data_IF_705151174859
#
_entry.id   IF_705151174859
#
_cell.length_a   1.000
_cell.length_b   1.000
_cell.length_c   1.000
_cell.angle_alpha   90.00
_cell.angle_beta   90.00
_cell.angle_gamma   90.00
#
_symmetry.space_group_name_H-M   'P 1'
#
loop_
_entity.id
_entity.type
_entity.pdbx_description
1 polymer ?
#
# COMPACT_ATOMS: atom_id res chain seq x y z
N UNK A 1 0.68 3.88 -24.70
CA UNK A 1 1.71 2.94 -23.97
C UNK A 1 3.07 4.57 -24.16
N UNK A 2 3.92 3.87 -25.08
CA UNK A 2 4.85 5.36 -24.72
C UNK A 2 5.00 6.55 -24.55
N UNK A 3 3.89 7.02 -24.85
CA UNK A 3 4.14 8.33 -24.63
C UNK A 3 3.57 8.88 -23.08
N UNK A 4 2.95 7.99 -22.29
CA UNK A 4 2.55 7.68 -20.45
C UNK A 4 3.95 7.64 -20.38
N UNK A 5 4.64 7.13 -20.62
CA UNK A 5 5.68 6.70 -19.81
C UNK A 5 6.66 7.92 -20.10
N UNK A 6 6.99 8.23 -21.00
CA UNK A 6 8.01 9.25 -21.48
C UNK A 6 7.10 10.63 -20.57
N UNK A 7 6.22 10.45 -20.37
CA UNK A 7 5.33 11.60 -19.61
C UNK A 7 5.90 11.17 -18.28
N UNK A 8 5.55 10.25 -17.74
CA UNK A 8 5.62 9.86 -16.06
C UNK A 8 7.16 10.28 -15.70
N UNK A 9 8.02 9.71 -16.69
CA UNK A 9 9.50 9.85 -16.56
C UNK A 9 9.66 10.98 -15.88
N UNK A 10 9.59 11.96 -17.19
CA UNK A 10 9.44 13.54 -17.16
C UNK A 10 9.05 14.33 -15.51
N UNK A 11 7.65 13.96 -15.36
CA UNK A 11 7.59 14.30 -13.92
C UNK A 11 8.29 13.39 -12.90
N UNK A 12 8.88 12.03 -12.67
CA UNK A 12 9.93 11.79 -11.74
C UNK A 12 10.86 12.65 -12.01
N UNK A 13 11.80 13.23 -12.82
CA UNK A 13 12.62 13.33 -12.84
C UNK A 13 12.50 14.96 -12.74
N UNK A 14 11.34 15.90 -12.49
CA UNK A 14 11.21 17.12 -12.45
C UNK A 14 11.25 17.17 -10.41
N UNK A 15 10.26 15.87 -10.35
CA UNK A 15 10.18 15.58 -8.42
C UNK A 15 11.42 15.88 -7.81
N UNK A 16 12.45 14.91 -8.82
CA UNK A 16 14.09 14.41 -7.88
C UNK A 16 14.44 16.05 -8.03
N UNK A 17 14.60 16.98 -8.60
CA UNK A 17 15.00 18.30 -8.51
C UNK A 17 14.35 19.13 -7.48
N UNK A 18 13.17 18.74 -7.23
CA UNK A 18 12.03 19.87 -6.08
C UNK A 18 12.89 18.84 -4.60
N UNK A 19 13.42 17.86 -5.11
CA UNK A 19 13.45 17.24 -3.80
C UNK A 19 15.15 17.49 -3.12
N UNK A 20 15.96 17.71 -4.24
CA UNK A 20 17.41 18.03 -3.98
C UNK A 20 17.34 18.90 -3.33
N UNK A 21 16.77 20.20 -3.92
CA UNK A 21 16.55 21.63 -3.06
C UNK A 21 16.84 21.78 -2.05
N UNK A 22 15.13 20.67 -1.14
CA UNK A 22 15.39 20.93 0.23
C UNK A 22 15.76 19.74 0.74
N UNK A 23 16.82 19.23 0.71
CA UNK A 23 18.31 18.11 1.55
C UNK A 23 17.92 18.08 2.89
N UNK A 24 17.81 18.65 3.92
CA UNK A 24 17.32 18.86 5.68
C UNK A 24 16.05 17.91 5.42
N UNK A 25 15.16 18.11 4.40
CA UNK A 25 13.57 17.68 4.61
C UNK A 25 13.54 16.31 3.95
N UNK A 26 14.59 16.03 3.03
CA UNK A 26 14.53 14.88 2.87
C UNK A 26 15.36 13.88 3.50
N UNK A 27 16.10 14.61 4.14
CA UNK A 27 17.08 13.43 5.35
C UNK A 27 16.15 13.33 6.84
N UNK A 28 15.18 14.09 7.32
CA UNK A 28 14.37 14.51 8.11
C UNK A 28 13.09 13.47 7.76
N UNK A 29 13.04 13.58 6.40
CA UNK A 29 11.93 12.30 6.41
C UNK A 29 12.35 11.09 6.07
N UNK A 30 13.22 10.58 5.47
CA UNK A 30 14.27 9.47 5.52
C UNK A 30 14.87 8.62 6.96
N UNK A 31 14.90 9.43 7.77
CA UNK A 31 14.99 9.43 9.16
C UNK A 31 14.33 8.99 10.11
N UNK A 32 12.96 9.81 10.02
CA UNK A 32 11.51 9.06 10.71
C UNK A 32 11.23 8.14 9.73
N UNK A 33 10.65 7.89 8.16
CA UNK A 33 10.57 6.56 7.77
C UNK A 33 11.31 5.10 8.84
N UNK A 34 12.40 5.18 8.94
CA UNK A 34 13.47 4.43 9.33
C UNK A 34 12.87 3.92 10.72
N UNK A 35 13.16 5.40 11.64
CA UNK A 35 12.46 5.38 12.96
C UNK A 35 11.17 4.28 13.19
N UNK A 36 10.33 4.87 12.24
CA UNK A 36 8.81 4.56 12.50
C UNK A 36 8.90 2.48 12.09
N UNK A 37 9.53 2.65 11.07
CA UNK A 37 9.85 1.15 10.75
C UNK A 37 10.51 0.60 11.72
N UNK A 38 11.65 0.51 12.56
CA UNK A 38 12.41 0.50 13.58
C UNK A 38 11.20 -0.09 15.05
N UNK A 39 10.48 1.38 15.08
CA UNK A 39 9.41 1.35 16.22
C UNK A 39 8.35 -0.22 15.76
N UNK A 40 7.95 -0.17 14.86
CA UNK A 40 7.03 -1.48 14.10
C UNK A 40 8.13 -2.85 14.37
N UNK A 41 8.71 -3.12 14.08
CA UNK A 41 9.51 -4.27 14.17
C UNK A 41 10.07 -4.36 15.93
N UNK A 42 10.55 -3.29 16.42
CA UNK A 42 10.70 -3.97 17.70
C UNK A 42 9.68 -4.07 18.64
N UNK A 43 8.60 -3.40 18.32
CA UNK A 43 6.87 -4.07 18.74
C UNK A 43 7.25 -5.16 18.88
N UNK A 44 6.80 -5.89 17.64
CA UNK A 44 6.54 -7.24 17.09
C UNK A 44 7.94 -7.90 18.03
N UNK A 45 9.03 -7.75 17.93
CA UNK A 45 10.16 -8.59 18.75
C UNK A 45 10.04 -8.53 20.20
N UNK A 46 9.42 -7.00 20.63
CA UNK A 46 9.15 -7.20 21.95
C UNK A 46 8.40 -8.59 22.49
N UNK A 47 7.23 -8.22 21.37
CA UNK A 47 5.85 -9.04 22.01
C UNK A 47 6.23 -10.57 21.53
N UNK A 48 6.92 -10.79 20.64
CA UNK A 48 7.36 -12.22 20.65
C UNK A 48 8.72 -12.39 21.28
N UNK A 49 8.88 -11.85 22.02
CA UNK A 49 11.02 -11.99 22.98
C UNK A 49 9.88 -12.47 24.70
N UNK A 50 8.61 -12.74 24.84
CA UNK A 50 7.98 -12.78 26.15
C UNK A 50 6.67 -14.45 25.49
N UNK A 51 6.53 -14.22 24.31
CA UNK A 51 5.37 -15.08 24.06
C UNK A 51 6.55 -15.85 22.83
N UNK A 52 6.60 -17.40 23.10
CA UNK A 52 7.75 -18.53 22.32
C UNK A 52 6.29 -18.70 20.88
N UNK A 53 5.24 -18.68 20.74
CA UNK A 53 4.77 -18.76 19.70
C UNK A 53 3.29 -18.31 19.82
N UNK A 54 2.62 -17.31 18.84
CA UNK A 54 1.47 -16.74 19.13
C UNK A 54 0.39 -17.11 18.16
N UNK A 55 -0.10 -18.06 18.64
CA UNK A 55 -1.11 -19.48 18.36
C UNK A 55 -0.54 -20.15 17.01
N UNK A 56 0.28 -20.50 17.77
CA UNK A 56 1.14 -21.36 16.76
C UNK A 56 2.55 -21.05 15.89
N UNK A 57 2.73 -19.64 15.71
CA UNK A 57 3.22 -18.64 14.64
C UNK A 57 4.81 -18.45 15.30
N UNK A 58 5.52 -18.61 14.84
CA UNK A 58 7.03 -18.11 15.64
C UNK A 58 7.25 -17.11 15.10
N UNK A 59 8.52 -16.01 15.56
CA UNK A 59 8.66 -14.68 15.25
C UNK A 59 9.30 -14.96 13.56
N UNK A 60 9.61 -15.63 13.03
CA UNK A 60 10.19 -15.52 11.66
C UNK A 60 8.80 -15.75 10.61
N UNK A 61 8.12 -16.26 11.00
CA UNK A 61 6.42 -16.57 10.41
C UNK A 61 5.91 -15.31 10.39
N UNK A 62 5.98 -14.85 11.62
CA UNK A 62 5.32 -13.11 11.66
C UNK A 62 6.02 -11.87 10.57
N UNK A 63 7.28 -12.27 10.83
CA UNK A 63 8.28 -10.96 10.18
C UNK A 63 8.25 -11.64 9.05
N UNK A 64 7.65 -12.53 7.98
CA UNK A 64 7.29 -12.79 6.43
C UNK A 64 6.23 -12.36 6.62
N UNK A 65 4.88 -12.33 7.15
CA UNK A 65 4.16 -11.51 6.90
C UNK A 65 4.01 -9.94 7.48
N UNK A 66 5.04 -9.48 7.94
CA UNK A 66 4.92 -8.18 7.98
C UNK A 66 5.52 -7.81 7.38
N UNK A 67 6.51 -8.23 6.68
CA UNK A 67 7.64 -8.06 5.58
C UNK A 67 6.60 -8.21 3.99
N UNK A 68 6.04 -8.80 3.77
CA UNK A 68 4.97 -8.89 2.66
C UNK A 68 3.69 -7.66 2.70
N UNK A 69 3.39 -7.63 3.98
CA UNK A 69 2.22 -5.83 3.94
C UNK A 69 2.84 -4.77 3.71
N UNK A 70 4.61 -4.84 4.71
CA UNK A 70 5.41 -3.62 4.25
C UNK A 70 5.80 -3.25 2.90
N UNK A 71 5.84 -4.67 1.42
CA UNK A 71 6.25 -4.37 0.44
C UNK A 71 4.81 -3.64 -0.55
N UNK A 72 3.99 -4.71 -0.18
CA UNK A 72 2.16 -4.30 -0.53
C UNK A 72 1.67 -2.93 -0.22
N UNK A 73 2.10 -2.52 0.70
CA UNK A 73 1.73 -0.70 1.28
C UNK A 73 2.82 -0.21 0.45
N UNK A 74 3.92 -0.61 0.46
CA UNK A 74 4.84 0.74 0.04
C UNK A 74 4.36 0.55 -1.71
N UNK A 75 4.54 -0.61 -2.47
CA UNK A 75 4.16 0.06 -3.72
C UNK A 75 2.59 1.17 -4.29
N UNK A 76 1.73 1.09 -3.20
CA UNK A 76 0.50 2.51 -2.64
C UNK A 76 1.41 3.60 -2.41
N UNK A 77 2.26 3.37 -1.36
CA UNK A 77 2.76 4.54 -1.03
C UNK A 77 4.08 5.28 -2.07
N UNK A 78 4.74 4.27 -3.05
CA UNK A 78 5.68 4.73 -3.84
C UNK A 78 4.59 5.58 -4.93
N UNK A 79 3.65 5.38 -5.38
CA UNK A 79 2.99 5.70 -6.83
C UNK A 79 1.55 6.33 -6.37
N UNK A 80 0.97 6.43 -5.29
CA UNK A 80 -0.39 6.98 -5.07
C UNK A 80 -0.76 7.35 -3.73
N UNK A 81 0.50 7.90 -2.96
CA UNK A 81 0.54 8.50 -1.51
C UNK A 81 -0.19 10.03 -2.10
N UNK A 82 -0.04 10.47 -2.65
CA UNK A 82 -1.15 11.69 -2.93
C UNK A 82 -2.33 11.61 -3.22
N UNK A 83 -3.15 10.31 -3.64
CA UNK A 83 -4.27 10.05 -3.25
C UNK A 83 -5.19 10.58 -1.68
N UNK A 84 -3.89 11.19 -0.97
CA UNK A 84 -4.28 10.70 0.64
C UNK A 84 -4.96 12.30 0.51
N UNK A 85 -4.14 13.35 -0.05
CA UNK A 85 -4.45 14.82 0.06
C UNK A 85 -4.91 15.73 -1.50
N UNK A 86 -5.45 15.00 -2.12
CA UNK A 86 -6.38 15.76 -2.92
C UNK A 86 -7.10 16.63 -2.68
N UNK A 87 -8.23 16.41 -1.55
CA UNK A 87 -8.88 17.05 -0.73
C UNK A 87 -8.24 18.77 -0.25
N UNK A 88 -7.36 18.48 0.52
CA UNK A 88 -6.58 19.72 1.15
C UNK A 88 -5.52 20.20 -0.17
N UNK A 89 -4.96 19.57 -1.18
CA UNK A 89 -3.77 20.21 -1.60
C UNK A 89 -4.42 20.99 -2.91
N UNK A 90 -5.46 20.03 -3.89
CA UNK A 90 -5.75 20.22 -5.08
C UNK A 90 -7.55 20.69 -5.02
N UNK A 91 -8.31 20.14 -4.68
CA UNK A 91 -10.05 20.77 -4.22
C UNK A 91 -10.14 21.93 -3.53
N UNK A 92 -9.47 21.80 -2.24
CA UNK A 92 -9.48 23.45 -1.14
C UNK A 92 -8.94 24.37 -2.14
N UNK A 93 -7.75 24.04 -2.50
CA UNK A 93 -7.18 25.34 -3.39
C UNK A 93 -7.03 25.73 -4.85
N UNK A 94 -8.69 24.96 -5.77
CA UNK A 94 -8.69 24.87 -6.85
C UNK A 94 -7.94 24.41 -8.12
N UNK A 95 -6.74 24.23 -7.37
CA UNK A 95 -5.61 23.45 -8.27
C UNK A 95 -6.30 21.80 -9.01
N UNK A 96 -7.13 21.45 -8.72
CA UNK A 96 -7.56 20.21 -9.20
C UNK A 96 -7.94 20.69 -10.67
N UNK A 97 -8.89 21.80 -11.06
CA UNK A 97 -9.02 22.11 -12.93
C UNK A 97 -7.73 21.80 -13.43
N UNK A 98 -6.49 22.20 -12.89
CA UNK A 98 -5.14 21.78 -13.67
C UNK A 98 -4.96 20.18 -14.23
N UNK A 99 -5.51 19.53 -13.53
CA UNK A 99 -5.83 18.20 -14.23
C UNK A 99 -7.12 17.73 -15.11
N UNK A 100 -7.64 18.68 -15.34
CA UNK A 100 -9.14 18.45 -16.04
C UNK A 100 -8.61 18.63 -17.45
N UNK A 101 -8.12 20.29 -17.09
CA UNK A 101 -7.89 21.03 -18.12
C UNK A 101 -6.67 20.29 -19.85
N UNK A 102 -5.76 19.42 -19.06
CA UNK A 102 -4.99 18.25 -19.84
C UNK A 102 -5.22 17.97 -20.07
N UNK A 103 -4.95 17.45 -21.93
CA UNK A 103 -5.39 15.78 -22.27
C UNK A 103 -4.76 15.00 -22.10
N UNK A 104 -4.64 14.23 -20.78
CA UNK A 104 -4.13 13.50 -20.08
C UNK A 104 -4.96 12.89 -19.19
N UNK A 105 -5.48 11.18 -18.57
CA UNK A 105 -6.21 10.95 -17.81
C UNK A 105 -6.51 11.87 -16.28
N UNK A 106 -6.81 12.07 -16.14
CA UNK A 106 -7.26 12.86 -14.82
C UNK A 106 -5.95 11.46 -13.59
N UNK A 107 -6.63 10.99 -13.44
CA UNK A 107 -6.22 10.17 -11.98
C UNK A 107 -4.96 9.82 -12.67
N UNK A 108 -4.17 9.31 -13.76
CA UNK A 108 -2.53 8.73 -14.02
C UNK A 108 -1.73 10.31 -13.85
N UNK A 109 -2.34 11.59 -14.68
CA UNK A 109 -1.92 12.67 -14.06
C UNK A 109 -1.40 13.02 -12.59
N UNK A 110 -2.57 12.79 -11.94
CA UNK A 110 -2.46 13.11 -10.07
C UNK A 110 -1.12 11.91 -9.93
N UNK A 111 -1.45 11.05 -9.97
CA UNK A 111 -0.52 9.16 -9.88
C UNK A 111 1.03 9.86 -10.19
N UNK A 112 1.06 10.55 -11.25
CA UNK A 112 2.82 10.53 -12.14
C UNK A 112 3.42 12.26 -11.29
N UNK A 113 2.26 12.86 -10.79
CA UNK A 113 2.44 14.24 -10.08
C UNK A 113 3.89 14.03 -9.18
N UNK A 114 2.99 12.93 -7.96
CA UNK A 114 4.32 13.17 -6.90
C UNK A 114 4.12 11.33 -7.03
N UNK A 115 5.62 11.17 -7.25
CA UNK A 115 6.45 10.01 -6.25
C UNK A 115 6.87 10.10 -5.10
N UNK A 116 6.06 9.21 -4.16
CA UNK A 116 7.08 9.22 -2.71
C UNK A 116 7.90 8.42 -2.40
N UNK A 117 9.30 9.05 -1.97
CA UNK A 117 10.57 8.34 -1.91
C UNK A 117 10.55 7.82 -0.88
N UNK A 118 10.11 8.35 0.14
CA UNK A 118 10.00 7.35 1.25
C UNK A 118 9.07 6.03 1.06
N UNK A 119 8.65 5.39 0.11
CA UNK A 119 8.32 4.45 -0.52
C UNK A 119 9.16 3.60 -0.59
N UNK A 120 10.29 3.94 -1.07
CA UNK A 120 11.51 3.25 -1.55
C UNK A 120 12.34 2.50 -0.29
N UNK A 121 12.40 3.25 0.69
CA UNK A 121 12.74 2.97 2.11
C UNK A 121 12.40 1.80 2.81
N UNK A 122 11.02 2.02 2.44
CA UNK A 122 9.88 1.03 3.10
C UNK A 122 9.61 -0.14 2.56
N UNK A 123 10.29 -0.08 1.18
CA UNK A 123 10.20 -1.62 0.25
C UNK A 123 11.36 -2.30 -0.05
N UNK A 124 12.42 -1.66 0.53
CA UNK A 124 14.02 -2.03 0.88
C UNK A 124 13.53 -2.54 2.52
N UNK A 125 13.08 -2.25 3.37
CA UNK A 125 12.81 -2.35 4.47
C UNK A 125 11.83 -3.85 4.55
N UNK A 126 11.15 -4.15 3.93
CA UNK A 126 9.91 -5.24 3.45
C UNK A 126 10.80 -6.06 2.68
N UNK A 127 11.58 -5.40 1.95
CA UNK A 127 12.47 -6.80 1.27
C UNK A 127 13.83 -7.45 2.31
N UNK A 128 14.16 -6.79 2.80
CA UNK A 128 15.42 -7.39 3.61
C UNK A 128 14.22 -8.15 4.74
N UNK A 129 13.31 -7.50 5.32
CA UNK A 129 12.26 -8.68 6.06
C UNK A 129 12.06 -9.50 5.98
N UNK A 130 11.46 -10.04 4.58
CA UNK A 130 11.47 -11.10 3.63
C UNK A 130 12.51 -11.60 3.46
N UNK A 131 13.70 -11.83 3.00
CA UNK A 131 14.56 -11.97 2.89
C UNK A 131 15.57 -12.96 4.41
N UNK A 132 15.20 -12.21 5.26
CA UNK A 132 16.10 -12.74 6.93
C UNK A 132 14.52 -13.85 7.42
N UNK A 133 13.37 -12.95 7.00
CA UNK A 133 12.28 -14.51 7.15
C UNK A 133 12.42 -15.78 6.84
N UNK A 134 12.26 -15.65 5.07
CA UNK A 134 12.53 -16.73 4.50
C UNK A 134 13.84 -17.43 4.99
N UNK A 135 15.08 -17.26 5.38
CA UNK A 135 16.29 -17.60 5.47
C UNK A 135 16.25 -18.21 6.93
N UNK A 136 15.59 -17.64 7.68
CA UNK A 136 15.13 -18.25 8.91
C UNK A 136 14.18 -19.46 9.09
N UNK A 137 13.20 -19.25 7.95
CA UNK A 137 12.59 -20.19 7.61
C UNK A 137 12.96 -21.42 7.19
N UNK A 138 13.96 -21.27 6.39
CA UNK A 138 14.46 -22.40 5.49
C UNK A 138 13.22 -22.61 4.26
N UNK A 139 12.86 -21.79 3.30
CA UNK A 139 12.12 -21.47 2.36
C UNK A 139 13.00 -21.90 1.32
N UNK A 140 12.86 -22.70 0.28
CA UNK A 140 13.07 -22.83 -0.81
C UNK A 140 12.73 -21.88 -1.92
N UNK A 141 14.13 -21.38 -2.43
CA UNK A 141 13.57 -20.39 -3.17
C UNK A 141 13.60 -21.20 -5.16
N UNK A 142 12.72 -21.42 -5.44
CA UNK A 142 12.50 -21.81 -6.85
C UNK A 142 11.57 -20.56 -7.58
N UNK A 143 12.07 -21.33 -8.82
CA UNK A 143 11.96 -19.96 -10.06
C UNK A 143 9.83 -19.97 -9.69
N UNK A 144 9.18 -20.54 -9.53
CA UNK A 144 8.00 -20.21 -9.19
C UNK A 144 7.00 -19.90 -7.60
N UNK A 145 8.19 -19.95 -7.02
CA UNK A 145 7.88 -19.28 -5.42
C UNK A 145 8.76 -17.67 -6.05
N UNK A 146 9.45 -17.36 -6.57
CA UNK A 146 10.07 -16.55 -6.90
C UNK A 146 8.78 -15.29 -7.48
N UNK A 147 7.89 -16.25 -8.42
CA UNK A 147 6.85 -15.66 -9.40
C UNK A 147 5.69 -15.37 -9.04
N UNK A 148 5.69 -16.38 -7.78
CA UNK A 148 4.28 -16.53 -6.45
C UNK A 148 4.75 -15.14 -5.79
N UNK A 149 5.73 -14.48 -5.15
CA UNK A 149 6.43 -13.83 -4.42
C UNK A 149 6.05 -12.10 -5.27
N UNK A 150 6.37 -12.25 -6.32
CA UNK A 150 6.18 -11.11 -7.21
C UNK A 150 4.24 -10.75 -7.56
N UNK A 151 4.06 -11.77 -7.75
CA UNK A 151 2.39 -11.43 -8.05
C UNK A 151 1.87 -11.00 -6.75
N UNK A 152 2.32 -11.85 -5.96
CA UNK A 152 1.79 -11.54 -4.62
C UNK A 152 1.91 -9.98 -3.96
N UNK A 153 3.13 -9.19 -3.79
CA UNK A 153 3.34 -7.80 -3.75
C UNK A 153 2.48 -7.14 -4.50
N UNK A 154 2.22 -7.58 -5.87
CA UNK A 154 1.76 -6.45 -6.79
C UNK A 154 0.41 -6.51 -6.63
N UNK A 155 0.13 -7.84 -6.37
CA UNK A 155 -1.64 -7.89 -6.25
C UNK A 155 -1.78 -6.98 -4.66
N UNK A 156 -1.18 -7.57 -3.46
CA UNK A 156 -1.25 -6.69 -2.12
C UNK A 156 -0.87 -5.10 -2.54
N UNK A 157 0.12 -4.45 -3.35
CA UNK A 157 0.02 -3.04 -3.89
C UNK A 157 -1.51 -2.57 -4.47
N UNK A 158 -1.73 -3.52 -5.16
CA UNK A 158 -2.80 -2.59 -6.29
C UNK A 158 -4.51 -2.92 -5.28
N UNK A 159 -4.75 -3.80 -4.30
CA UNK A 159 -5.36 -3.78 -2.70
C UNK A 159 -5.62 -2.47 -2.40
N UNK A 160 -3.76 -2.12 -2.05
CA UNK A 160 -4.33 -1.05 -1.25
C UNK A 160 -4.27 0.54 -1.89
N UNK A 161 -3.67 -0.27 -3.10
CA UNK A 161 -3.94 1.16 -4.49
C UNK A 161 -5.77 1.58 -4.31
N UNK A 162 -6.46 0.52 -4.46
CA UNK A 162 -8.04 0.40 -4.83
C UNK A 162 -8.37 1.00 -3.75
N UNK A 163 -8.06 0.26 -2.58
CA UNK A 163 -8.62 1.28 -0.74
C UNK A 163 -8.03 2.65 -0.95
N UNK A 164 -6.95 2.78 -1.24
CA UNK A 164 -6.47 4.59 -0.89
C UNK A 164 -7.53 5.35 -2.23
N UNK A 165 -7.79 4.76 -3.52
CA UNK A 165 -8.26 5.49 -4.53
C UNK A 165 -9.91 5.31 -4.46
N UNK A 166 -10.61 4.41 -3.35
CA UNK A 166 -11.93 4.79 -3.19
C UNK A 166 -12.39 5.73 -2.23
N UNK A 167 -11.09 5.79 -1.18
CA UNK A 167 -11.42 6.75 0.10
C UNK A 167 -11.12 8.11 -0.76
N UNK A 168 -10.50 8.04 -1.49
CA UNK A 168 -9.88 9.47 -2.04
C UNK A 168 -11.34 10.05 -2.64
N UNK A 169 -12.11 9.59 -3.73
CA UNK A 169 -13.22 9.96 -3.64
C UNK A 169 -13.87 11.03 -3.30
N UNK A 170 -13.86 10.29 -1.60
CA UNK A 170 -14.72 10.82 -0.69
C UNK A 170 -14.76 12.78 -0.43
N UNK A 171 -13.36 13.04 -0.99
CA UNK A 171 -12.70 14.35 -1.07
C UNK A 171 -13.52 14.70 -1.97
N UNK A 172 -14.35 15.15 -3.17
CA UNK A 172 -14.80 15.52 -4.46
C UNK A 172 -16.46 15.84 -3.25
N UNK A 173 -17.48 15.57 -2.81
CA UNK A 173 -18.16 16.13 -1.84
C UNK A 173 -17.92 16.81 -0.41
N UNK A 174 -16.72 16.37 0.77
CA UNK A 174 -16.43 16.48 1.64
C UNK A 174 -15.49 17.57 1.68
N UNK A 175 -14.46 17.50 0.54
CA UNK A 175 -13.63 18.53 0.51
C UNK A 175 -12.01 17.78 1.61
N UNK A 176 -12.37 17.72 3.28
CA UNK A 176 -11.50 17.39 3.89
C UNK A 176 -11.83 15.58 3.94
N UNK A 177 -11.48 14.99 3.17
CA UNK A 177 -11.36 13.61 3.30
C UNK A 177 -10.54 12.35 4.32
N UNK A 178 -9.45 13.10 4.84
CA UNK A 178 -8.59 12.22 5.47
C UNK A 178 -9.11 11.63 6.74
N UNK A 179 -9.61 12.09 7.20
CA UNK A 179 -10.37 11.00 8.18
C UNK A 179 -11.36 10.09 7.78
N UNK A 180 -11.37 9.77 6.59
CA UNK A 180 -12.31 9.09 5.67
C UNK A 180 -11.32 7.69 5.52
N UNK A 181 -10.19 7.96 5.16
CA UNK A 181 -9.03 7.57 4.60
C UNK A 181 -8.35 6.84 5.45
N UNK A 182 -8.27 7.78 6.29
CA UNK A 182 -7.63 7.10 7.98
C UNK A 182 -8.32 5.59 8.68
N UNK A 183 -9.31 5.92 8.97
CA UNK A 183 -10.67 4.92 9.27
C UNK A 183 -10.72 3.21 8.52
N UNK A 184 -10.22 3.69 6.97
CA UNK A 184 -9.74 2.54 6.06
C UNK A 184 -8.43 2.18 5.97
N UNK A 185 -7.70 2.55 6.39
CA UNK A 185 -6.15 2.59 5.86
C UNK A 185 -5.44 2.33 7.00
N UNK A 186 -5.69 2.80 8.23
CA UNK A 186 -5.14 2.39 9.67
C UNK A 186 -5.22 0.67 10.15
N UNK A 187 -6.65 -0.02 9.28
CA UNK A 187 -6.93 -1.21 9.51
C UNK A 187 -5.73 -2.07 9.07
N UNK A 188 -4.78 -1.59 8.34
CA UNK A 188 -3.90 -2.58 7.97
C UNK A 188 -2.71 -2.86 9.00
N UNK A 189 -2.83 -2.34 10.33
CA UNK A 189 -2.31 -2.88 11.37
C UNK A 189 -2.88 -4.23 11.69
N UNK A 190 -3.88 -4.40 11.52
CA UNK A 190 -4.28 -6.03 11.95
C UNK A 190 -3.39 -7.26 10.89
N UNK A 191 -3.30 -6.78 9.57
CA UNK A 191 -2.71 -7.41 8.68
C UNK A 191 -1.01 -7.54 9.06
N UNK A 192 -0.31 -6.85 9.95
CA UNK A 192 0.46 -6.86 10.52
C UNK A 192 0.81 -8.44 11.35
N UNK A 193 -0.08 -9.37 11.80
CA UNK A 193 -0.32 -10.35 12.60
C UNK A 193 -0.61 -11.49 12.31
N UNK A 194 -0.52 -12.95 12.28
CA UNK A 194 -1.87 -13.65 11.71
C UNK A 194 -3.07 -13.32 11.80
N UNK A 195 -3.85 -13.60 10.86
CA UNK A 195 -5.25 -13.84 11.59
C UNK A 195 -6.10 -14.53 12.18
N UNK A 196 -5.37 -15.56 12.08
CA UNK A 196 -5.93 -16.91 13.06
C UNK A 196 -5.64 -16.35 14.24
N UNK A 197 -5.31 -15.12 14.82
CA UNK A 197 -5.33 -14.74 16.47
C UNK A 197 -6.33 -14.27 16.53
N UNK A 198 -7.31 -13.43 15.56
CA UNK A 198 -8.31 -13.12 15.57
C UNK A 198 -9.45 -13.57 15.69
N UNK A 199 -10.61 -13.25 16.45
CA UNK A 199 -12.11 -14.16 15.74
C UNK A 199 -12.15 -13.87 14.96
N UNK A 200 -13.34 -15.06 14.38
CA UNK A 200 -13.78 -15.23 12.82
C UNK A 200 -14.30 -13.95 12.30
N UNK A 201 -15.15 -13.38 12.94
CA UNK A 201 -16.04 -12.05 12.52
C UNK A 201 -14.70 -10.74 12.06
N UNK A 202 -13.32 -10.38 12.61
CA UNK A 202 -12.58 -9.83 12.32
C UNK A 202 -11.89 -10.13 11.25
N UNK A 203 -11.84 -12.23 10.79
CA UNK A 203 -10.73 -12.23 9.97
C UNK A 203 -11.52 -12.48 8.86
N UNK A 204 -13.28 -12.19 9.02
CA UNK A 204 -13.87 -11.93 7.99
C UNK A 204 -13.58 -10.80 7.25
N UNK A 205 -13.65 -9.21 7.72
CA UNK A 205 -13.87 -8.20 7.57
C UNK A 205 -12.62 -8.17 6.53
N UNK A 206 -11.27 -8.36 7.34
CA UNK A 206 -9.65 -8.56 6.72
C UNK A 206 -9.63 -8.94 5.84
N UNK A 207 -10.44 -9.83 5.35
CA UNK A 207 -10.08 -11.17 4.04
C UNK A 207 -11.10 -10.23 2.73
N UNK A 208 -12.21 -9.91 3.25
CA UNK A 208 -13.69 -9.96 2.15
C UNK A 208 -13.74 -8.31 2.18
N UNK A 209 -14.23 -7.75 3.68
CA UNK A 209 -14.48 -6.45 3.53
C UNK A 209 -13.21 -5.26 2.81
N UNK A 210 -12.31 -5.40 3.83
CA UNK A 210 -10.71 -4.39 3.70
C UNK A 210 -9.44 -5.77 3.64
N UNK A 211 -9.57 -6.22 2.10
CA UNK A 211 -8.95 -7.44 1.82
C UNK A 211 -7.52 -6.79 1.85
N UNK A 212 -7.04 -6.56 3.35
CA UNK A 212 -5.19 -6.63 3.81
C UNK A 212 -4.71 -7.73 4.29
N UNK A 213 -5.96 -9.04 4.77
CA UNK A 213 -5.32 -10.42 4.65
C UNK A 213 -5.02 -11.24 3.50
N UNK A 214 -5.41 -10.74 2.22
CA UNK A 214 -5.14 -10.84 0.86
C UNK A 214 -3.86 -10.62 0.48
N UNK A 215 -3.57 -9.23 0.94
CA UNK A 215 -2.70 -8.41 0.49
C UNK A 215 -0.85 -8.82 1.01
N UNK A 216 -0.96 -9.81 2.26
CA UNK A 216 0.19 -10.04 3.02
C UNK A 216 -0.01 -11.57 3.81
N UNK A 217 -1.23 -12.34 4.49
CA UNK A 217 -1.20 -13.19 4.97
C UNK A 217 -1.45 -15.04 4.16
N UNK A 218 -2.48 -14.85 3.36
CA UNK A 218 -2.89 -15.61 2.72
C UNK A 218 -0.95 -15.71 1.56
N UNK A 219 -0.60 -14.91 1.25
CA UNK A 219 0.40 -15.07 0.47
C UNK A 219 1.49 -15.65 1.18
N UNK A 220 2.06 -15.32 2.27
CA UNK A 220 2.72 -15.51 3.34
C UNK A 220 2.60 -16.69 4.09
N UNK A 221 1.67 -17.19 4.03
CA UNK A 221 1.18 -18.76 4.90
C UNK A 221 1.57 -19.45 4.20
N UNK A 222 1.02 -19.69 2.53
CA UNK A 222 1.18 -20.43 1.68
C UNK A 222 2.88 -20.16 1.21
N UNK A 223 3.86 -19.19 1.43
CA UNK A 223 5.13 -19.28 1.05
C UNK A 223 5.71 -20.40 2.33
N UNK A 224 5.11 -20.41 3.25
CA UNK A 224 5.41 -20.43 4.48
C UNK A 224 5.02 -22.62 4.41
N UNK A 225 4.09 -22.85 3.47
CA UNK A 225 3.89 -23.97 3.47
C UNK A 225 2.65 -24.65 4.55
N UNK A 226 2.24 -23.34 4.94
CA UNK A 226 0.65 -23.76 5.89
C UNK A 226 -0.55 -23.73 4.71
N UNK A 227 -1.29 -24.90 4.76
CA UNK A 227 -2.40 -25.11 3.76
C UNK A 227 -3.28 -23.97 4.24
N UNK A 228 -3.66 -23.16 3.39
CA UNK A 228 -4.61 -21.71 3.32
C UNK A 228 -5.41 -22.31 2.06
N UNK A 229 -5.75 -23.52 1.39
CA UNK A 229 -5.95 -23.52 0.49
C UNK A 229 -6.48 -22.69 -0.61
N UNK A 230 -7.25 -22.14 -1.45
CA UNK A 230 -7.69 -21.57 -2.23
C UNK A 230 -7.21 -20.32 -2.24
N UNK A 231 -7.42 -19.44 -0.96
CA UNK A 231 -7.16 -18.49 -0.51
C UNK A 231 -5.60 -17.52 -0.58
N UNK A 232 -5.13 -18.51 -1.09
CA UNK A 232 -3.37 -18.13 -1.93
C UNK A 232 -3.00 -17.01 -2.76
N UNK A 233 -4.31 -18.03 -3.26
CA UNK A 233 -4.53 -17.62 -5.20
C UNK A 233 -5.59 -16.48 -5.13
N UNK A 234 -6.06 -16.27 -4.63
CA UNK A 234 -7.51 -15.01 -4.85
C UNK A 234 -6.92 -13.75 -5.12
N UNK A 235 -5.42 -13.55 -4.38
CA UNK A 235 -5.16 -11.76 -4.60
C UNK A 235 -5.19 -11.31 -5.76
N UNK A 236 -4.45 -11.61 -6.75
CA UNK A 236 -4.32 -11.14 -7.94
C UNK A 236 -5.98 -11.15 -8.49
N UNK A 237 -7.21 -11.70 -8.26
CA UNK A 237 -8.45 -11.68 -8.68
C UNK A 237 -9.59 -10.34 -8.05
N UNK A 238 -8.61 -10.43 -6.74
CA UNK A 238 -9.30 -9.49 -5.92
C UNK A 238 -8.83 -8.68 -5.95
N UNK A 239 -7.23 -8.07 -6.25
CA UNK A 239 -7.02 -6.73 -6.65
C UNK A 239 -7.90 -6.02 -8.09
N UNK A 240 -7.97 -7.18 -9.14
CA UNK A 240 -8.58 -6.35 -10.29
C UNK A 240 -10.07 -6.42 -10.24
N UNK A 241 -10.52 -6.72 -9.55
CA UNK A 241 -12.02 -6.48 -8.78
C UNK A 241 -11.99 -5.06 -8.40
N UNK A 242 -10.97 -4.74 -7.14
CA UNK A 242 -11.45 -4.13 -6.45
C UNK A 242 -10.60 -2.39 -7.65
N UNK A 243 -9.95 -2.66 -8.29
CA UNK A 243 -8.82 -1.56 -8.76
C UNK A 243 -9.91 -1.35 -10.28
N UNK A 244 -10.90 -1.96 -10.51
CA UNK A 244 -12.08 -2.18 -11.47
C UNK A 244 -12.96 -0.98 -10.63
N UNK A 245 -13.84 -1.39 -9.61
CA UNK A 245 -14.38 -0.71 -8.59
C UNK A 245 -14.21 0.16 -8.25
N UNK A 246 -12.59 0.69 -7.87
CA UNK A 246 -12.55 2.01 -7.54
C UNK A 246 -12.45 3.04 -8.25
N UNK A 247 -11.88 2.71 -9.86
CA UNK A 247 -11.78 3.14 -10.85
C UNK A 247 -12.95 3.83 -11.07
N UNK A 248 -14.37 2.87 -11.27
CA UNK A 248 -15.60 3.20 -11.85
C UNK A 248 -15.84 4.29 -10.21
N UNK A 249 -15.70 4.01 -9.03
CA UNK A 249 -15.67 5.29 -8.22
C UNK A 249 -15.58 6.64 -8.06
N UNK A 250 -14.17 6.35 -8.73
CA UNK A 250 -13.16 7.85 -9.32
C UNK A 250 -13.95 8.18 -10.30
N UNK A 251 -14.56 7.65 -11.42
CA UNK A 251 -14.87 8.54 -12.49
C UNK A 251 -16.34 9.44 -12.25
N UNK A 252 -16.97 8.16 -11.19
CA UNK A 252 -18.35 8.63 -10.67
C UNK A 252 -18.25 9.72 -10.20
N UNK A 253 -17.14 10.27 -8.81
CA UNK A 253 -16.69 11.13 -8.19
C UNK A 253 -15.97 13.09 -8.84
N UNK A 254 -15.58 11.82 -9.98
CA UNK A 254 -15.30 13.41 -11.13
C UNK A 254 -16.45 13.85 -11.88
N UNK A 255 -17.17 13.59 -11.59
CA UNK A 255 -19.14 14.09 -12.68
C UNK A 255 -19.06 14.56 -11.63
N UNK A 256 -19.37 14.37 -9.68
CA UNK A 256 -19.58 15.51 -9.29
C UNK A 256 -18.68 16.64 -8.08
N UNK A 257 -18.02 16.73 -9.22
CA UNK A 257 -16.85 17.79 -8.76
C UNK A 257 -17.38 18.86 -8.77
N UNK A 258 -17.21 19.77 -8.04
CA UNK A 258 -17.49 21.51 -8.19
C UNK A 258 -16.50 21.85 -8.00
N UNK A 259 -15.98 22.40 -9.07
CA UNK A 259 -14.68 23.93 -8.94
C UNK A 259 -15.32 24.52 -7.44
N UNK A 260 -14.12 25.27 -7.30
CA UNK A 260 -13.81 25.80 -5.97
C UNK A 260 -14.69 27.76 -6.42
N UNK A 261 -15.43 27.38 -7.71
CA UNK A 261 -15.88 28.60 -8.07
C UNK A 261 -17.36 28.80 -7.74
N UNK A 262 -17.61 29.43 -6.87
CA UNK A 262 -18.86 30.65 -6.35
C UNK A 262 -18.20 31.07 -5.16
#
# INVERSE_FOLDING_TARGET
>A
MRRYLGLYLMFLFQRFKILMEYRLNFLIGAVSTIAFQAAGLLTVWVVMSQIPSLNGWTLNEVLMIYGLLVLAKSLNHMFADNLWTIGRDYIRGGGFDRFLVRPIDPLFHLLADRFCHDGVGNFVVGAALVAISSSGLGIVWTPFNLLYLVLAVISGGLIFFALNLATCVSAFWIVESVPVTRAVFENHLFAQYPLTIYPRPIGIVLTWLIPYGLASFYPASYLIGRDVGALAWLPPFVAAIMVFLAYRLWLFGLKHYSGTGS
#
